data_IF_930160224941
#
_entry.id   IF_930160224941
#
_cell.length_a   1.000
_cell.length_b   1.000
_cell.length_c   1.000
_cell.angle_alpha   90.00
_cell.angle_beta   90.00
_cell.angle_gamma   90.00
#
_symmetry.space_group_name_H-M   'P 1'
#
loop_
_entity.id
_entity.type
_entity.pdbx_description
1 polymer ?
#
# COMPACT_ATOMS: atom_id res chain seq x y z
N UNK A 1 -16.18 36.07 16.46
CA UNK A 1 -16.56 36.08 18.12
C UNK A 1 -15.14 36.37 18.55
N UNK A 2 -15.52 36.40 20.25
CA UNK A 2 -14.35 36.53 21.12
C UNK A 2 -13.76 35.45 22.05
N UNK A 3 -12.65 34.91 21.51
CA UNK A 3 -12.51 33.86 22.50
C UNK A 3 -12.76 33.44 23.81
N UNK A 4 -13.52 32.37 24.23
CA UNK A 4 -13.88 32.95 25.75
C UNK A 4 -12.31 32.34 26.36
N UNK A 5 -11.67 31.92 26.64
CA UNK A 5 -10.14 31.59 27.54
C UNK A 5 -8.78 32.47 26.94
N UNK A 6 -9.43 33.52 25.63
CA UNK A 6 -8.30 34.94 25.62
C UNK A 6 -8.57 35.81 24.98
N UNK A 7 -9.79 36.16 25.20
CA UNK A 7 -10.68 37.55 24.88
C UNK A 7 -10.45 37.91 23.29
N UNK A 8 -9.19 37.32 22.71
CA UNK A 8 -8.84 37.82 21.52
C UNK A 8 -10.21 37.42 20.46
N UNK A 9 -10.23 38.13 19.42
CA UNK A 9 -11.31 38.06 17.91
C UNK A 9 -10.84 37.10 17.06
N UNK A 10 -11.87 36.28 17.06
CA UNK A 10 -11.50 34.98 16.00
C UNK A 10 -13.03 34.98 15.37
N UNK A 11 -12.86 34.07 14.36
CA UNK A 11 -14.39 33.68 13.16
C UNK A 11 -15.24 33.03 13.98
N UNK A 12 -16.31 33.53 13.38
CA UNK A 12 -17.37 32.11 13.99
C UNK A 12 -17.55 30.71 13.25
N UNK A 13 -16.58 30.95 12.26
CA UNK A 13 -15.97 29.33 11.43
C UNK A 13 -15.37 28.95 12.40
N UNK A 14 -14.23 29.16 12.89
CA UNK A 14 -13.25 28.52 13.29
C UNK A 14 -14.07 27.34 14.56
N UNK A 15 -13.34 26.06 14.43
CA UNK A 15 -13.87 25.06 15.33
C UNK A 15 -12.80 25.45 16.90
N UNK A 16 -11.31 25.86 16.74
CA UNK A 16 -10.52 26.02 18.01
C UNK A 16 -9.84 27.35 17.43
N UNK A 17 -9.62 27.99 18.60
CA UNK A 17 -9.21 29.52 18.98
C UNK A 17 -7.57 29.65 18.26
N UNK A 18 -7.54 30.11 17.15
CA UNK A 18 -6.03 29.96 16.37
C UNK A 18 -4.70 30.65 17.69
N UNK A 19 -5.37 31.28 18.57
CA UNK A 19 -4.30 31.77 19.14
C UNK A 19 -4.11 31.29 20.99
N UNK A 20 -4.96 30.55 21.31
CA UNK A 20 -5.00 29.31 22.64
C UNK A 20 -5.12 28.18 22.78
N UNK A 21 -5.91 27.70 21.35
CA UNK A 21 -6.18 26.45 21.11
C UNK A 21 -7.36 25.72 22.07
N UNK A 22 -7.97 26.87 22.16
CA UNK A 22 -9.25 26.20 22.29
C UNK A 22 -10.85 26.14 21.89
N UNK A 23 -11.39 24.86 22.05
CA UNK A 23 -12.49 24.39 21.49
C UNK A 23 -13.78 25.82 21.64
N UNK A 24 -13.88 26.12 20.44
CA UNK A 24 -15.32 27.26 20.45
C UNK A 24 -16.17 26.43 19.81
N UNK A 25 -16.24 25.19 19.39
CA UNK A 25 -17.58 24.55 18.70
C UNK A 25 -17.22 22.52 18.79
N UNK A 26 -17.68 22.05 19.28
CA UNK A 26 -18.13 20.85 19.51
C UNK A 26 -18.63 20.00 18.08
N UNK A 27 -17.77 19.57 17.52
CA UNK A 27 -17.89 18.25 16.75
C UNK A 27 -18.97 17.52 16.39
N UNK A 28 -19.72 17.63 15.77
CA UNK A 28 -21.03 16.32 15.59
C UNK A 28 -20.52 15.15 15.05
N UNK A 29 -20.16 14.00 15.83
CA UNK A 29 -19.76 12.81 14.92
C UNK A 29 -21.23 12.50 13.64
N UNK A 30 -20.22 12.07 13.10
CA UNK A 30 -21.05 11.61 11.87
C UNK A 30 -21.32 10.03 12.26
N UNK A 31 -22.47 9.61 12.41
CA UNK A 31 -23.22 8.07 12.95
C UNK A 31 -22.94 7.41 11.71
N UNK A 32 -22.19 6.16 12.08
CA UNK A 32 -21.75 5.40 11.50
C UNK A 32 -22.77 4.15 11.03
N UNK A 33 -23.67 4.41 9.76
CA UNK A 33 -24.14 3.55 9.36
C UNK A 33 -23.99 2.16 8.87
N UNK A 34 -23.88 1.71 10.19
CA UNK A 34 -23.80 -0.24 10.41
C UNK A 34 -25.03 -1.16 8.94
N UNK A 35 -24.15 -1.35 8.36
CA UNK A 35 -25.04 -2.39 7.47
C UNK A 35 -24.44 -3.72 7.55
N UNK A 36 -25.40 -5.14 7.82
CA UNK A 36 -25.60 -6.60 7.98
C UNK A 36 -25.39 -6.79 9.64
N UNK A 37 -26.45 -6.45 10.28
CA UNK A 37 -26.78 -7.21 11.32
C UNK A 37 -27.48 -8.73 10.97
N UNK A 38 -26.78 -9.79 11.54
CA UNK A 38 -27.57 -11.12 12.47
C UNK A 38 -27.26 -11.43 13.14
N UNK A 39 -27.34 -12.06 13.76
CA UNK A 39 -27.37 -13.77 14.55
C UNK A 39 -26.64 -14.77 14.23
N UNK A 40 -25.80 -15.35 15.07
CA UNK A 40 -25.26 -15.02 16.22
C UNK A 40 -25.74 -16.17 17.18
N UNK A 41 -24.99 -17.13 17.80
CA UNK A 41 -25.22 -18.46 18.32
C UNK A 41 -23.82 -18.81 19.45
N UNK A 42 -24.65 -18.83 20.98
CA UNK A 42 -23.27 -19.05 21.68
C UNK A 42 -23.26 -20.87 21.62
N UNK A 43 -21.56 -21.14 21.98
CA UNK A 43 -21.60 -22.01 23.22
C UNK A 43 -20.09 -21.98 23.62
N UNK A 44 -19.87 -22.16 25.00
CA UNK A 44 -18.07 -22.25 25.31
C UNK A 44 -17.96 -23.41 25.92
N UNK A 45 -16.55 -23.89 26.09
CA UNK A 45 -15.87 -24.56 26.83
C UNK A 45 -15.41 -26.21 26.21
N UNK A 46 -15.18 -27.36 26.86
CA UNK A 46 -13.87 -26.98 27.72
C UNK A 46 -12.52 -27.84 27.31
N UNK A 47 -11.33 -28.05 27.29
CA UNK A 47 -10.16 -28.56 27.41
C UNK A 47 -10.21 -30.28 27.37
N UNK A 48 -8.77 -30.17 27.28
CA UNK A 48 -7.79 -31.25 27.08
C UNK A 48 -7.75 -32.48 25.80
N UNK A 49 -6.98 -33.46 25.44
CA UNK A 49 -5.44 -33.40 25.78
C UNK A 49 -5.12 -35.12 26.64
N UNK A 50 -4.43 -36.30 25.85
CA UNK A 50 -4.10 -37.46 25.90
C UNK A 50 -3.32 -37.74 24.81
N UNK A 51 -2.30 -38.42 25.72
CA UNK A 51 -0.86 -38.83 24.63
C UNK A 51 -0.81 -40.64 24.87
N UNK A 52 -0.08 -41.15 23.61
CA UNK A 52 0.68 -41.92 23.69
C UNK A 52 0.32 -43.13 22.33
N UNK A 53 1.65 -43.32 21.79
CA UNK A 53 2.18 -44.30 22.30
C UNK A 53 2.17 -46.15 22.54
N UNK A 54 2.72 -47.14 21.95
CA UNK A 54 3.77 -47.20 20.92
C UNK A 54 3.41 -47.82 19.65
N UNK A 55 3.69 -49.48 19.45
CA UNK A 55 4.89 -49.73 19.27
C UNK A 55 4.80 -50.67 17.35
N UNK A 56 6.12 -51.53 16.77
CA UNK A 56 6.74 -51.84 16.98
C UNK A 56 7.66 -51.98 15.54
N UNK A 57 8.63 -52.31 15.49
CA UNK A 57 9.68 -52.82 14.22
C UNK A 57 9.90 -54.52 14.40
N UNK A 58 10.45 -55.31 13.76
CA UNK A 58 11.73 -55.65 13.78
C UNK A 58 11.75 -55.99 11.96
N UNK A 59 13.46 -56.25 11.37
CA UNK A 59 13.80 -56.47 9.94
C UNK A 59 14.08 -57.68 9.35
N UNK A 60 14.89 -57.72 8.39
CA UNK A 60 14.95 -58.73 7.44
C UNK A 60 15.75 -59.80 7.61
N UNK A 61 16.23 -60.88 6.40
CA UNK A 61 16.50 -59.88 5.62
C UNK A 61 16.78 -61.30 3.94
N UNK A 62 17.27 -60.64 2.57
CA UNK A 62 18.10 -61.87 2.10
C UNK A 62 17.38 -62.15 0.72
N UNK A 63 17.11 -62.61 -0.58
CA UNK A 63 18.89 -62.26 -1.19
C UNK A 63 18.42 -62.90 -2.25
N UNK A 64 19.71 -62.18 -3.11
CA UNK A 64 19.85 -62.07 -4.77
C UNK A 64 19.25 -63.10 -5.86
N UNK A 65 19.49 -61.85 -6.89
CA UNK A 65 18.83 -62.17 -8.24
C UNK A 65 19.86 -63.32 -9.24
N UNK A 66 19.59 -64.03 -10.44
CA UNK A 66 20.00 -63.19 -11.44
C UNK A 66 19.21 -63.45 -12.88
N UNK A 67 20.18 -62.50 -13.74
CA UNK A 67 19.52 -62.15 -15.12
C UNK A 67 20.17 -63.56 -15.84
N UNK A 68 18.98 -63.58 -17.00
CA UNK A 68 19.82 -63.99 -18.15
C UNK A 68 18.97 -63.22 -19.49
N UNK A 69 20.09 -62.79 -20.44
CA UNK A 69 19.61 -62.26 -21.37
C UNK A 69 19.41 -63.28 -22.72
N UNK A 70 18.33 -63.40 -23.62
CA UNK A 70 18.80 -63.92 -25.21
C UNK A 70 18.32 -63.35 -26.19
N UNK A 71 18.92 -63.06 -27.17
CA UNK A 71 18.86 -62.27 -28.44
C UNK A 71 17.54 -63.29 -29.10
N UNK A 72 16.59 -62.21 -29.86
CA UNK A 72 16.29 -62.71 -31.24
C UNK A 72 15.38 -61.58 -32.13
N UNK A 73 15.97 -61.60 -33.43
CA UNK A 73 15.53 -60.73 -34.53
C UNK A 73 14.18 -61.14 -35.17
N UNK A 74 13.49 -60.42 -35.39
CA UNK A 74 12.72 -60.15 -36.74
C UNK A 74 11.82 -59.26 -37.24
N UNK A 75 12.05 -58.78 -38.05
CA UNK A 75 11.51 -57.61 -39.07
C UNK A 75 10.27 -58.56 -39.25
N UNK A 76 9.34 -57.85 -39.31
CA UNK A 76 7.84 -57.61 -40.43
C UNK A 76 6.95 -56.62 -40.50
N UNK A 77 6.54 -55.68 -41.22
CA UNK A 77 4.94 -54.60 -40.45
C UNK A 77 4.38 -54.66 -41.82
N UNK A 78 3.06 -55.07 -41.43
CA UNK A 78 1.88 -54.46 -42.16
C UNK A 78 0.21 -54.65 -41.13
N UNK A 79 -0.18 -54.05 -41.43
CA UNK A 79 -1.32 -53.49 -40.70
C UNK A 79 -1.57 -53.29 -39.18
N UNK A 80 -2.27 -52.47 -38.38
CA UNK A 80 -3.96 -52.19 -39.39
C UNK A 80 -4.48 -50.78 -38.21
N UNK A 81 -4.99 -49.98 -38.66
CA UNK A 81 -5.11 -48.67 -37.98
C UNK A 81 -5.42 -48.24 -36.59
N UNK A 82 -5.22 -48.58 -35.45
CA UNK A 82 -5.57 -48.64 -34.05
C UNK A 82 -6.20 -46.91 -33.80
N UNK A 83 -7.28 -46.23 -34.52
CA UNK A 83 -7.57 -45.07 -34.23
C UNK A 83 -7.64 -44.76 -32.66
N UNK A 84 -6.70 -44.15 -31.75
CA UNK A 84 -6.65 -44.04 -30.93
C UNK A 84 -7.44 -42.74 -30.24
N UNK A 85 -8.44 -42.98 -29.82
CA UNK A 85 -9.83 -42.01 -29.81
C UNK A 85 -9.28 -40.31 -29.35
N UNK A 86 -10.09 -39.26 -30.07
CA UNK A 86 -10.04 -37.97 -29.85
C UNK A 86 -10.20 -37.47 -28.03
N UNK A 87 -10.55 -38.43 -27.48
CA UNK A 87 -10.56 -37.80 -25.92
C UNK A 87 -9.62 -37.88 -24.93
N UNK A 88 -8.92 -38.52 -25.24
CA UNK A 88 -7.53 -38.26 -24.66
C UNK A 88 -6.65 -36.39 -24.81
N UNK A 89 -6.80 -35.96 -25.86
CA UNK A 89 -6.24 -34.73 -26.00
C UNK A 89 -7.50 -34.08 -25.65
N UNK A 90 -8.55 -34.19 -25.57
CA UNK A 90 -9.67 -33.53 -25.01
C UNK A 90 -9.37 -33.04 -23.27
N UNK A 91 -9.27 -34.49 -22.68
CA UNK A 91 -8.71 -34.55 -21.28
C UNK A 91 -7.37 -34.18 -20.94
N UNK A 92 -6.44 -34.20 -21.52
CA UNK A 92 -4.93 -33.27 -21.34
C UNK A 92 -5.47 -31.61 -21.18
N UNK A 93 -6.20 -31.23 -22.12
CA UNK A 93 -6.81 -30.09 -22.35
C UNK A 93 -7.21 -29.96 -21.42
N UNK A 94 -8.37 -30.15 -21.15
CA UNK A 94 -9.29 -30.18 -20.25
C UNK A 94 -8.55 -30.06 -18.41
N UNK A 95 -7.59 -30.47 -18.24
CA UNK A 95 -6.63 -31.03 -17.00
C UNK A 95 -5.41 -29.49 -17.24
N UNK A 96 -4.85 -28.93 -18.45
CA UNK A 96 -4.52 -27.86 -18.49
C UNK A 96 -4.99 -26.38 -18.06
N UNK A 97 -6.34 -26.56 -18.72
CA UNK A 97 -6.98 -25.47 -18.58
C UNK A 97 -7.55 -25.16 -16.60
N UNK A 98 -7.75 -26.08 -16.21
CA UNK A 98 -8.53 -26.22 -15.18
C UNK A 98 -6.99 -25.82 -14.30
N UNK A 99 -5.84 -26.56 -14.45
CA UNK A 99 -4.14 -26.15 -13.59
C UNK A 99 -3.86 -24.53 -13.98
N UNK A 100 -4.18 -23.99 -15.09
CA UNK A 100 -3.96 -22.21 -15.86
C UNK A 100 -4.95 -21.76 -15.12
N UNK A 101 -6.44 -22.40 -14.69
CA UNK A 101 -7.09 -21.64 -13.41
C UNK A 101 -6.56 -21.49 -12.37
N UNK A 102 -6.31 -22.62 -11.87
CA UNK A 102 -5.45 -22.46 -10.98
C UNK A 102 -4.63 -21.43 -10.44
N UNK A 103 -3.45 -21.40 -11.14
CA UNK A 103 -2.38 -20.63 -11.35
C UNK A 103 -2.96 -19.06 -11.39
N UNK A 104 -4.25 -18.99 -12.43
CA UNK A 104 -4.50 -17.39 -12.47
C UNK A 104 -5.41 -17.25 -11.15
N UNK A 105 -6.25 -18.14 -10.54
CA UNK A 105 -6.43 -17.87 -9.08
C UNK A 105 -5.28 -17.06 -7.57
N UNK A 106 -4.22 -18.02 -7.77
CA UNK A 106 -3.24 -18.19 -6.97
C UNK A 106 -2.67 -16.65 -7.08
N UNK A 107 -2.37 -16.42 -8.39
CA UNK A 107 -1.87 -15.16 -8.94
C UNK A 107 -2.96 -13.55 -8.69
N UNK A 108 -4.60 -13.96 -8.67
CA UNK A 108 -5.23 -12.83 -8.49
C UNK A 108 -5.18 -12.67 -6.69
N UNK A 109 -4.87 -13.70 -6.05
CA UNK A 109 -4.73 -14.02 -4.71
C UNK A 109 -4.17 -13.10 -3.93
N UNK A 110 -2.63 -13.46 -4.27
CA UNK A 110 -1.28 -12.93 -4.23
C UNK A 110 -1.25 -11.36 -4.68
N UNK A 111 -2.05 -10.77 -5.62
CA UNK A 111 -2.39 -9.57 -6.12
C UNK A 111 -3.02 -9.11 -5.48
N UNK A 112 -3.93 -9.01 -4.78
CA UNK A 112 -5.32 -8.51 -3.58
C UNK A 112 -4.48 -8.81 -2.46
N UNK A 113 -4.01 -9.65 -1.82
CA UNK A 113 -2.61 -9.82 -1.09
C UNK A 113 -2.10 -8.35 -0.82
N UNK A 114 -1.13 -7.82 -1.99
CA UNK A 114 -0.27 -7.24 -1.85
C UNK A 114 -1.42 -6.05 -2.43
N UNK A 115 -1.96 -6.00 -2.75
CA UNK A 115 -2.89 -4.78 -2.75
C UNK A 115 -3.57 -4.33 -1.69
N UNK A 116 -4.01 -4.70 -0.79
CA UNK A 116 -4.08 -4.70 0.58
C UNK A 116 -3.10 -4.49 1.73
N UNK A 117 -2.05 -4.90 1.22
CA UNK A 117 -0.60 -4.95 2.42
C UNK A 117 0.06 -3.51 2.06
N UNK A 118 0.13 -3.23 0.72
CA UNK A 118 0.56 -1.72 -0.12
C UNK A 118 -0.09 -0.67 0.31
N UNK A 119 -0.97 -0.85 1.27
CA UNK A 119 -2.32 0.04 1.41
C UNK A 119 -2.23 0.67 3.12
N UNK A 120 -1.59 0.31 3.59
CA UNK A 120 -1.12 0.21 5.36
C UNK A 120 -1.25 1.42 5.44
N UNK A 121 -0.12 1.89 5.10
CA UNK A 121 0.37 3.23 5.08
C UNK A 121 -0.50 4.50 4.99
N UNK A 122 -1.31 4.20 4.11
CA UNK A 122 -2.21 5.12 2.91
C UNK A 122 -3.70 5.23 3.97
N UNK A 123 -3.48 3.97 5.07
CA UNK A 123 -4.96 3.91 5.62
C UNK A 123 -4.88 4.49 6.88
N UNK A 124 -3.34 4.37 7.58
CA UNK A 124 -3.03 4.87 8.45
C UNK A 124 -2.47 6.46 8.85
N UNK A 125 -2.33 6.74 7.34
CA UNK A 125 -1.95 8.29 7.22
C UNK A 125 -3.93 9.15 7.19
N UNK A 126 -4.57 8.17 6.67
CA UNK A 126 -6.00 8.94 6.56
C UNK A 126 -6.96 8.77 7.54
N UNK A 127 -6.72 7.46 8.63
CA UNK A 127 -7.14 7.95 10.39
C UNK A 127 -6.20 9.20 10.96
N UNK A 128 -5.11 8.79 11.05
CA UNK A 128 -4.36 9.77 11.32
C UNK A 128 -4.87 11.39 11.07
N UNK A 129 -4.97 11.39 10.00
CA UNK A 129 -5.32 13.06 9.34
C UNK A 129 -6.61 13.81 10.27
N UNK A 130 -7.58 12.26 11.03
CA UNK A 130 -8.76 12.87 11.49
C UNK A 130 -8.56 13.54 12.87
N UNK A 131 -7.10 13.21 13.40
CA UNK A 131 -6.90 13.67 14.84
C UNK A 131 -5.62 15.20 14.15
N UNK A 132 -5.73 15.90 13.04
CA UNK A 132 -5.07 17.18 12.99
C UNK A 132 -6.21 18.37 13.75
N UNK A 133 -5.25 19.12 14.07
CA UNK A 133 -5.47 19.98 15.30
C UNK A 133 -5.77 19.13 16.94
N UNK A 134 -5.48 18.06 16.91
CA UNK A 134 -5.51 17.20 18.56
C UNK A 134 -4.55 16.74 19.18
N UNK A 135 -4.21 16.00 19.52
CA UNK A 135 -3.31 16.39 20.38
C UNK A 135 -2.82 13.97 19.91
N UNK A 136 -1.47 14.04 19.89
CA UNK A 136 -0.80 12.57 19.70
C UNK A 136 -1.63 11.40 20.72
N UNK A 137 -1.88 12.08 22.22
CA UNK A 137 -2.01 10.92 22.94
C UNK A 137 -3.70 10.37 22.93
N UNK A 138 -4.35 11.48 22.33
CA UNK A 138 -5.83 10.53 21.29
C UNK A 138 -5.50 10.30 20.09
N UNK A 139 -4.88 10.55 19.08
CA UNK A 139 -4.81 9.03 18.15
C UNK A 139 -3.99 7.99 19.02
N UNK A 140 -2.95 7.90 19.68
CA UNK A 140 -2.45 6.52 19.99
C UNK A 140 -3.57 5.79 21.15
N UNK A 141 -4.60 6.32 21.45
CA UNK A 141 -5.76 5.38 21.81
C UNK A 141 -6.96 4.59 20.70
N UNK A 142 -6.67 5.06 19.46
CA UNK A 142 -7.74 4.37 18.75
C UNK A 142 -6.85 4.37 17.69
N UNK A 143 -5.56 4.35 17.66
CA UNK A 143 -4.50 3.82 16.23
C UNK A 143 -3.45 2.87 16.60
N UNK A 144 -3.94 1.68 15.38
CA UNK A 144 -3.03 0.21 15.63
C UNK A 144 -1.29 0.65 15.19
N UNK A 145 -0.54 1.78 14.85
CA UNK A 145 0.36 2.33 14.57
C UNK A 145 1.02 3.01 15.78
N UNK A 146 2.16 2.45 16.28
CA UNK A 146 2.95 3.37 16.91
C UNK A 146 4.06 4.23 16.53
N UNK A 147 3.82 5.58 16.96
CA UNK A 147 4.73 6.47 16.51
C UNK A 147 5.88 7.16 17.42
N UNK A 148 6.92 6.96 16.66
CA UNK A 148 8.19 7.48 17.61
C UNK A 148 9.01 8.45 17.13
N UNK A 149 9.65 9.16 17.94
CA UNK A 149 10.61 11.06 17.33
C UNK A 149 11.41 10.36 16.51
N UNK A 150 12.07 8.93 16.46
CA UNK A 150 13.04 8.81 15.32
C UNK A 150 12.98 7.45 14.26
N UNK A 151 13.30 7.45 13.20
CA UNK A 151 12.49 6.56 12.30
C UNK A 151 13.72 5.22 12.77
N UNK A 152 13.45 4.02 12.61
CA UNK A 152 15.13 3.03 12.57
C UNK A 152 15.56 3.07 11.41
N UNK A 153 15.24 3.32 9.80
CA UNK A 153 16.12 3.98 9.01
C UNK A 153 16.82 4.85 9.01
N UNK A 154 18.05 4.75 8.98
CA UNK A 154 19.07 6.33 8.47
C UNK A 154 18.71 7.09 7.46
N UNK A 155 18.17 6.74 6.47
CA UNK A 155 18.13 7.47 5.27
C UNK A 155 16.96 8.12 5.35
N UNK A 156 15.78 7.79 6.67
CA UNK A 156 14.53 8.95 6.04
C UNK A 156 14.98 9.77 7.41
N UNK A 157 16.09 9.36 8.77
CA UNK A 157 16.35 10.43 9.65
C UNK A 157 17.13 11.30 8.92
N UNK A 158 17.79 11.03 7.70
CA UNK A 158 19.15 11.91 6.61
C UNK A 158 17.92 12.96 5.88
N UNK A 159 17.05 12.33 5.18
CA UNK A 159 16.43 12.98 4.51
C UNK A 159 14.95 13.73 4.71
N UNK A 160 14.03 13.72 5.52
CA UNK A 160 13.30 13.77 5.99
C UNK A 160 13.09 14.67 6.90
N UNK A 161 11.86 15.65 7.38
CA UNK A 161 12.00 16.51 8.50
C UNK A 161 10.66 15.91 9.12
N UNK A 162 10.27 15.90 10.12
CA UNK A 162 8.94 16.12 11.08
C UNK A 162 9.54 15.35 12.27
N UNK A 163 8.41 15.96 13.42
CA UNK A 163 8.14 15.91 14.42
C UNK A 163 8.24 14.33 15.31
N UNK A 164 7.65 13.04 14.21
CA UNK A 164 7.18 11.68 14.71
C UNK A 164 6.83 10.88 13.72
N UNK A 165 7.58 9.18 13.69
CA UNK A 165 6.83 8.59 12.44
C UNK A 165 6.52 7.70 13.25
N UNK A 166 5.63 6.70 12.62
CA UNK A 166 4.87 5.38 12.28
C UNK A 166 5.57 4.74 10.64
N UNK A 167 5.70 3.76 11.14
CA UNK A 167 6.64 2.94 9.58
C UNK A 167 6.34 1.60 9.71
N UNK A 168 6.78 0.91 8.14
CA UNK A 168 6.86 -0.54 7.95
C UNK A 168 8.09 -1.32 8.50
N UNK A 169 8.03 -1.69 9.13
CA UNK A 169 8.48 -3.28 9.23
C UNK A 169 8.98 -4.08 8.45
N UNK A 170 8.31 -4.20 7.25
CA UNK A 170 9.11 -4.34 5.23
C UNK A 170 10.06 -3.21 5.06
N UNK A 171 10.89 -3.49 4.46
CA UNK A 171 11.78 -2.80 3.84
C UNK A 171 12.05 -2.28 2.54
N UNK A 172 12.81 -1.38 1.91
CA UNK A 172 13.18 -1.45 0.50
C UNK A 172 14.55 -1.17 0.39
N UNK A 173 15.09 -0.89 -1.10
CA UNK A 173 16.67 -0.30 -0.92
C UNK A 173 16.37 0.31 -2.24
N UNK A 174 16.99 1.74 -1.58
CA UNK A 174 16.87 2.63 -2.99
C UNK A 174 18.74 3.45 -3.24
N UNK A 175 19.20 2.70 -4.16
CA UNK A 175 20.68 3.25 -4.38
C UNK A 175 21.31 2.47 -3.02
N UNK A 176 21.16 1.77 -2.56
CA UNK A 176 21.70 0.98 -1.91
C UNK A 176 21.52 1.04 -0.16
N UNK A 177 20.93 2.33 0.30
CA UNK A 177 20.59 2.92 1.35
C UNK A 177 19.04 1.78 1.62
N UNK A 178 19.04 1.44 2.88
CA UNK A 178 17.78 1.28 3.06
C UNK A 178 16.51 1.93 4.02
N UNK A 179 15.30 2.00 3.45
CA UNK A 179 14.13 2.48 4.18
C UNK A 179 12.88 1.43 3.94
N UNK A 180 12.38 2.28 4.92
CA UNK A 180 11.14 1.30 5.35
C UNK A 180 10.51 1.13 3.95
N UNK A 181 9.37 0.02 3.86
CA UNK A 181 8.26 -0.01 2.47
C UNK A 181 7.63 1.86 2.17
N UNK A 182 7.41 1.80 3.44
CA UNK A 182 6.32 2.88 3.94
C UNK A 182 6.29 3.88 5.34
N UNK A 183 6.58 4.89 5.27
CA UNK A 183 6.24 5.63 6.39
C UNK A 183 4.89 6.65 5.97
N UNK A 184 4.77 6.70 7.66
CA UNK A 184 3.60 7.67 7.89
C UNK A 184 3.95 8.88 9.17
N UNK A 185 4.50 10.06 8.64
CA UNK A 185 4.85 11.29 9.47
C UNK A 185 4.20 12.14 10.78
N UNK A 186 4.39 12.37 11.24
CA UNK A 186 3.47 13.71 12.19
C UNK A 186 4.49 15.13 12.19
N UNK A 187 3.47 16.09 11.79
CA UNK A 187 4.12 17.50 12.13
C UNK A 187 3.56 18.16 13.14
N UNK A 188 4.40 18.59 13.94
CA UNK A 188 3.38 19.23 15.42
C UNK A 188 3.84 20.45 15.55
N UNK A 189 2.74 20.99 15.85
CA UNK A 189 2.36 22.63 16.48
C UNK A 189 3.47 22.75 17.82
N UNK A 190 4.10 23.85 18.07
CA UNK A 190 4.70 24.37 19.62
C UNK A 190 3.56 23.86 20.44
N UNK A 191 2.36 24.01 20.71
CA UNK A 191 1.61 23.16 21.49
C UNK A 191 1.16 21.74 21.60
N UNK A 192 2.33 20.66 20.74
CA UNK A 192 2.18 19.41 20.70
C UNK A 192 0.65 19.04 20.00
N UNK A 193 -0.05 19.95 19.54
CA UNK A 193 -0.90 19.25 18.27
C UNK A 193 -0.61 19.06 16.99
N UNK A 194 -1.55 17.79 16.59
CA UNK A 194 -1.11 17.43 15.18
C UNK A 194 -1.30 18.36 13.88
N UNK A 195 -0.28 19.03 13.11
CA UNK A 195 -0.90 19.91 12.52
C UNK A 195 -0.78 19.67 11.09
N UNK A 196 -0.04 18.74 10.15
CA UNK A 196 0.13 17.94 8.76
C UNK A 196 0.13 16.48 9.33
N UNK A 197 0.05 15.57 8.12
CA UNK A 197 -0.06 14.18 8.48
C UNK A 197 0.42 13.62 6.70
N UNK A 198 1.81 13.21 7.11
CA UNK A 198 2.21 12.73 5.57
C UNK A 198 2.71 11.12 5.38
N UNK A 199 1.77 10.66 4.61
CA UNK A 199 2.06 9.19 4.13
C UNK A 199 3.51 9.36 2.75
N UNK A 200 4.27 8.32 3.04
CA UNK A 200 5.10 8.21 1.87
C UNK A 200 5.60 7.03 1.36
N UNK A 201 5.43 6.30 0.31
CA UNK A 201 5.72 5.09 -0.11
C UNK A 201 6.90 4.90 -0.69
N UNK A 202 8.07 4.42 -0.54
CA UNK A 202 9.15 4.51 -1.09
C UNK A 202 9.49 3.11 -1.95
N UNK A 203 8.77 2.39 -1.91
CA UNK A 203 8.57 1.25 -2.82
C UNK A 203 8.33 1.70 -4.31
N UNK A 204 7.75 3.17 -4.32
CA UNK A 204 7.71 3.67 -5.13
C UNK A 204 8.82 4.07 -6.11
N UNK A 205 10.45 4.25 -5.50
CA UNK A 205 11.86 4.73 -5.78
C UNK A 205 12.32 3.64 -6.10
N UNK A 206 11.78 2.39 -5.63
CA UNK A 206 13.16 1.32 -5.02
C UNK A 206 14.13 0.56 -6.47
N UNK A 207 13.34 1.08 -7.78
CA UNK A 207 13.91 1.17 -9.03
C UNK A 207 14.88 1.74 -9.44
N UNK A 208 14.27 3.01 -9.29
CA UNK A 208 14.65 4.17 -9.57
C UNK A 208 14.34 5.40 -8.81
N UNK A 209 15.54 6.33 -8.25
CA UNK A 209 15.32 7.52 -7.55
C UNK A 209 14.22 8.47 -8.21
N UNK A 210 14.54 8.43 -9.58
CA UNK A 210 13.03 9.77 -10.25
C UNK A 210 11.88 8.84 -10.21
N UNK A 211 11.28 7.72 -9.76
CA UNK A 211 10.30 7.71 -9.45
C UNK A 211 9.49 6.14 -10.83
N UNK A 212 8.76 6.69 -11.47
CA UNK A 212 7.49 6.25 -12.14
C UNK A 212 8.29 6.23 -13.82
N UNK A 213 8.49 5.72 -15.01
CA UNK A 213 8.89 6.16 -16.41
C UNK A 213 7.75 6.61 -16.94
N UNK A 214 7.57 7.38 -17.84
CA UNK A 214 6.16 8.11 -18.56
C UNK A 214 6.93 8.12 -20.02
N UNK A 215 5.88 7.90 -20.96
CA UNK A 215 5.87 8.20 -21.88
C UNK A 215 6.47 9.61 -22.91
N UNK A 216 6.07 10.44 -21.78
CA UNK A 216 6.17 12.46 -21.60
C UNK A 216 5.56 12.80 -20.55
N UNK A 217 5.76 14.17 -20.42
CA UNK A 217 5.33 15.14 -19.41
C UNK A 217 3.83 15.01 -19.29
N UNK A 218 3.49 14.38 -17.75
CA UNK A 218 2.27 14.55 -17.55
C UNK A 218 1.88 16.31 -17.31
N UNK A 219 0.64 16.53 -18.28
CA UNK A 219 0.17 17.74 -17.84
C UNK A 219 -1.35 17.93 -17.25
N UNK A 220 -1.60 18.58 -16.40
CA UNK A 220 -2.95 18.92 -15.82
C UNK A 220 -3.63 20.56 -16.44
N UNK A 221 -3.14 21.12 -16.99
CA UNK A 221 -3.66 22.48 -17.89
C UNK A 221 -4.95 22.09 -18.01
N UNK A 222 -5.43 21.07 -18.16
CA UNK A 222 -7.43 21.05 -18.92
C UNK A 222 -7.92 21.21 -17.26
N UNK A 223 -7.47 20.72 -16.23
CA UNK A 223 -8.64 21.03 -15.07
C UNK A 223 -8.38 22.04 -14.40
N UNK A 224 -9.61 22.06 -14.06
CA UNK A 224 -10.08 23.76 -12.94
C UNK A 224 -10.35 23.82 -11.41
N UNK A 225 -10.27 24.31 -10.98
CA UNK A 225 -10.49 25.09 -9.29
C UNK A 225 -12.38 24.77 -9.62
N UNK A 226 -12.18 22.78 -8.34
CA UNK A 226 -13.28 21.95 -8.15
C UNK A 226 -13.87 20.96 -8.79
N UNK A 227 -12.81 20.24 -9.80
CA UNK A 227 -12.59 19.55 -10.18
C UNK A 227 -12.68 18.04 -9.99
N UNK A 228 -12.95 16.80 -10.27
CA UNK A 228 -12.96 15.75 -9.55
C UNK A 228 -12.25 15.01 -9.44
N UNK A 229 -11.49 15.08 -8.10
CA UNK A 229 -10.19 14.05 -7.76
C UNK A 229 -10.32 13.08 -8.72
N UNK A 230 -11.34 11.50 -8.94
CA UNK A 230 -11.42 10.65 -9.63
C UNK A 230 -10.98 10.72 -11.12
N UNK A 231 -10.69 12.35 -11.51
CA UNK A 231 -10.61 12.63 -12.67
C UNK A 231 -9.38 13.02 -13.43
N UNK A 232 -8.93 13.89 -12.31
CA UNK A 232 -7.51 14.35 -12.30
C UNK A 232 -6.09 13.08 -12.10
N UNK A 233 -6.78 12.26 -11.07
CA UNK A 233 -5.89 11.07 -10.80
C UNK A 233 -5.53 9.93 -11.76
N UNK A 234 -6.90 9.93 -12.65
CA UNK A 234 -7.04 9.14 -13.66
C UNK A 234 -5.62 9.73 -14.87
N UNK A 235 -6.05 10.75 -15.16
CA UNK A 235 -4.64 11.29 -16.31
C UNK A 235 -3.47 11.35 -16.11
N UNK A 236 -3.31 11.32 -14.52
CA UNK A 236 -1.79 10.77 -14.02
C UNK A 236 -1.31 9.30 -13.88
N UNK A 237 -2.42 8.95 -13.77
CA UNK A 237 -2.12 7.42 -14.29
C UNK A 237 -0.61 6.67 -13.35
N UNK A 238 -0.55 6.89 -12.13
CA UNK A 238 0.87 6.40 -11.72
C UNK A 238 0.57 6.07 -10.04
N UNK A 239 1.35 5.24 -8.96
CA UNK A 239 0.66 5.68 -7.65
C UNK A 239 1.38 6.93 -7.31
N UNK A 240 1.11 7.71 -6.24
CA UNK A 240 1.93 8.87 -5.63
C UNK A 240 3.01 8.10 -5.19
N UNK A 241 4.32 9.23 -4.69
CA UNK A 241 5.31 8.92 -3.92
C UNK A 241 4.75 9.55 -2.91
N UNK A 242 3.89 10.50 -2.15
CA UNK A 242 3.58 10.62 -1.10
C UNK A 242 2.08 11.38 -0.93
N UNK A 243 1.84 11.61 0.01
CA UNK A 243 0.12 12.22 0.14
C UNK A 243 0.33 13.05 1.56
N UNK A 244 0.23 14.26 1.85
CA UNK A 244 -0.07 14.87 2.41
C UNK A 244 -1.28 15.77 3.04
N UNK A 245 -1.86 15.73 4.33
CA UNK A 245 -3.01 16.16 4.63
C UNK A 245 -2.23 17.28 5.55
N UNK A 246 -2.99 18.58 5.69
CA UNK A 246 -2.86 19.53 6.19
C UNK A 246 -3.74 20.59 7.08
N UNK A 247 -3.39 20.69 8.27
CA UNK A 247 -4.78 21.77 9.25
C UNK A 247 -5.14 22.51 8.27
N UNK A 248 -4.81 22.93 6.98
CA UNK A 248 -5.43 24.03 6.23
C UNK A 248 -6.72 23.87 5.20
N UNK A 249 -6.94 22.26 5.57
CA UNK A 249 -7.89 21.62 4.43
C UNK A 249 -7.64 21.18 2.89
N UNK A 250 -6.64 21.07 2.72
CA UNK A 250 -5.62 20.94 1.79
C UNK A 250 -4.97 19.60 1.70
N UNK A 251 -5.23 18.48 0.84
CA UNK A 251 -4.70 17.29 0.69
C UNK A 251 -3.53 17.27 -0.51
N UNK A 252 -2.52 16.82 -0.46
CA UNK A 252 -1.15 17.06 -1.43
C UNK A 252 -0.98 15.89 -1.63
N UNK A 253 -0.84 15.56 -3.48
CA UNK A 253 -0.28 14.22 -3.65
C UNK A 253 0.39 14.33 -4.50
N UNK A 254 2.09 14.10 -3.60
CA UNK A 254 3.13 14.45 -4.86
C UNK A 254 3.70 12.51 -5.16
N UNK A 255 4.19 13.26 -6.67
CA UNK A 255 4.32 11.84 -7.52
C UNK A 255 5.49 12.10 -8.31
N UNK A 256 6.81 11.64 -7.87
CA UNK A 256 8.29 11.34 -8.53
C UNK A 256 8.19 10.50 -10.10
N UNK A 257 8.31 11.31 -10.93
CA UNK A 257 8.44 10.31 -12.57
C UNK A 257 9.42 11.07 -13.12
N UNK A 258 9.51 10.67 -14.72
CA UNK A 258 10.31 10.89 -15.47
C UNK A 258 10.05 10.43 -16.62
N UNK A 259 10.49 11.40 -18.00
CA UNK A 259 10.27 10.76 -19.23
C UNK A 259 11.56 11.36 -20.32
N UNK A 260 11.35 10.52 -21.72
CA UNK A 260 12.09 11.08 -22.26
C UNK A 260 11.49 12.41 -23.39
N UNK A 261 12.71 12.84 -23.73
CA UNK A 261 12.61 14.70 -24.09
C UNK A 261 12.48 14.43 -25.77
N UNK A 262 11.97 15.02 -26.90
CA UNK A 262 12.48 14.98 -28.13
C UNK A 262 14.04 15.14 -28.50
N UNK A 263 15.06 15.54 -27.75
CA UNK A 263 16.60 15.48 -27.46
C UNK A 263 16.92 14.18 -26.55
N UNK A 264 15.91 13.66 -27.10
CA UNK A 264 16.73 11.95 -26.01
C UNK A 264 16.93 12.23 -24.63
N UNK A 265 17.35 12.88 -24.29
CA UNK A 265 17.65 13.44 -22.59
C UNK A 265 16.22 12.48 -21.86
N UNK A 266 16.62 11.88 -20.41
CA UNK A 266 15.58 11.60 -19.45
C UNK A 266 15.72 12.65 -18.29
N UNK A 267 14.59 13.60 -18.52
CA UNK A 267 13.82 14.37 -17.50
C UNK A 267 12.99 13.73 -16.22
N UNK A 268 13.80 14.28 -15.23
CA UNK A 268 13.07 14.02 -13.62
C UNK A 268 12.28 14.75 -13.36
N UNK A 269 11.24 14.86 -12.95
CA UNK A 269 10.06 15.99 -12.24
C UNK A 269 9.49 15.18 -10.95
N UNK A 270 9.25 16.25 -10.61
CA UNK A 270 8.34 16.44 -9.23
C UNK A 270 6.93 17.05 -9.81
N UNK A 271 5.68 16.11 -9.25
CA UNK A 271 4.63 16.92 -9.74
C UNK A 271 3.88 17.06 -8.54
N UNK A 272 3.14 18.18 -7.68
CA UNK A 272 2.40 17.96 -6.58
C UNK A 272 1.24 18.51 -7.22
N UNK A 273 -0.17 17.78 -6.78
CA UNK A 273 -1.83 18.23 -6.95
C UNK A 273 -2.14 17.86 -5.80
N UNK A 274 -3.03 19.06 -6.14
CA UNK A 274 -3.50 19.66 -4.46
C UNK A 274 -5.15 19.41 -4.88
N UNK A 275 -5.35 19.07 -3.61
CA UNK A 275 -7.06 18.81 -3.56
C UNK A 275 -7.73 19.52 -2.04
N UNK A 276 -9.14 20.02 -2.13
CA UNK A 276 -9.37 19.81 -1.14
C UNK A 276 -9.86 18.64 0.16
N UNK A 277 -10.13 18.35 1.36
CA UNK A 277 -10.69 17.50 1.94
C UNK A 277 -12.32 16.80 1.33
N UNK A 278 -12.44 17.40 0.40
CA UNK A 278 -13.76 17.29 -0.04
C UNK A 278 -13.33 16.75 -1.95
N UNK A 279 -12.12 15.95 -1.80
CA UNK A 279 -12.16 15.22 -3.30
C UNK A 279 -11.90 16.42 -4.30
N UNK A 280 -12.09 17.91 -4.35
CA UNK A 280 -12.11 18.99 -5.23
C UNK A 280 -10.57 19.27 -5.56
N UNK A 281 -10.10 19.43 -6.93
CA UNK A 281 -9.26 19.77 -7.58
C UNK A 281 -8.62 21.24 -6.92
N UNK A 282 -7.74 21.73 -6.77
CA UNK A 282 -7.54 23.17 -6.43
C UNK A 282 -6.54 23.58 -7.93
N UNK A 283 -5.23 22.83 -7.45
CA UNK A 283 -4.00 23.71 -8.79
C UNK A 283 -2.67 22.31 -8.43
N UNK A 284 -1.83 22.30 -9.31
CA UNK A 284 -1.14 21.29 -9.61
C UNK A 284 0.36 22.54 -9.63
N UNK A 285 1.31 21.74 -9.57
CA UNK A 285 3.51 22.45 -9.46
C UNK A 285 3.88 20.74 -10.68
N UNK A 286 4.77 21.36 -11.40
CA UNK A 286 5.67 20.80 -11.70
C UNK A 286 6.95 21.16 -11.67
N UNK A 287 8.06 20.19 -11.32
CA UNK A 287 8.94 20.73 -10.65
C UNK A 287 9.72 20.27 -11.40
N UNK A 288 11.14 20.91 -12.20
CA UNK A 288 12.04 19.83 -13.05
C UNK A 288 13.29 19.30 -11.95
N UNK A 289 13.70 18.25 -12.03
CA UNK A 289 15.04 18.16 -11.42
C UNK A 289 15.80 17.98 -11.89
N UNK A 290 17.16 18.92 -11.60
CA UNK A 290 18.80 18.43 -11.85
C UNK A 290 19.57 17.27 -11.64
N UNK A 291 20.24 17.31 -11.54
CA UNK A 291 21.76 16.63 -11.24
C UNK A 291 21.93 17.19 -9.88
N UNK A 292 21.83 18.32 -9.69
CA UNK A 292 22.11 19.25 -8.39
C UNK A 292 20.90 19.49 -7.30
N UNK A 293 19.99 18.72 -7.98
CA UNK A 293 18.99 18.92 -6.93
C UNK A 293 18.00 17.52 -7.25
N UNK A 294 18.82 16.69 -7.15
CA UNK A 294 18.48 15.07 -6.90
C UNK A 294 19.05 14.53 -5.18
#
# INVERSE_FOLDING_TARGET
>A
MNCPKCGKKVSSEDYNCIYCGVQLKSVVPKEKKGLFGRKGKDKTKEKASVKRHEDKRPEPPKDKAPVPVKVSRKDEGAGEAGIKSGADKFRIVKIGVIAALGIAVIVLVLILIHSVMSKKGERYSEVASEYIGRSVGELNQDGDLFYADNSAYYGVNSTMKYDLIGESTESVKVQGIKYPEWAVTLDLSDAKFITDVTYTDFSVVKHDVRGVKKSSQVSLERFTDGDKQSSVLREIDMKPYSISYSQNGLTTYTYKYYYKRDNDDEQAVILRVVFTEKGKYRYFTSELLFPENM
#
